data_IF_882894847486
#
_entry.id   IF_882894847486
#
_cell.length_a   1.000
_cell.length_b   1.000
_cell.length_c   1.000
_cell.angle_alpha   90.00
_cell.angle_beta   90.00
_cell.angle_gamma   90.00
#
_symmetry.space_group_name_H-M   'P 1'
#
loop_
_entity.id
_entity.type
_entity.pdbx_description
1 polymer ?
#
# COMPACT_ATOMS: atom_id res chain seq x y z
N UNK A 1 -3.79 0.60 -16.68
CA UNK A 1 -4.41 1.01 -15.62
C UNK A 1 -3.81 0.92 -14.10
N UNK A 2 -3.56 2.10 -13.50
CA UNK A 2 -2.75 2.76 -12.45
C UNK A 2 -2.33 1.66 -11.36
N UNK A 3 -3.43 0.74 -11.30
CA UNK A 3 -3.70 -0.07 -9.40
C UNK A 3 -3.07 0.76 -8.34
N UNK A 4 -3.74 1.90 -7.96
CA UNK A 4 -2.88 2.43 -6.98
C UNK A 4 -2.90 1.84 -5.50
N UNK A 5 -3.95 0.90 -5.28
CA UNK A 5 -3.97 0.05 -4.16
C UNK A 5 -4.35 -1.36 -4.62
N UNK A 6 -4.14 -2.13 -3.65
CA UNK A 6 -4.60 -4.22 -3.53
C UNK A 6 -5.82 -3.85 -4.10
N UNK A 7 -7.16 -3.61 -3.59
CA UNK A 7 -8.38 -3.37 -3.63
C UNK A 7 -8.89 -3.17 -5.04
N UNK A 8 -8.13 -2.11 -5.61
CA UNK A 8 -8.18 -1.46 -7.04
C UNK A 8 -7.49 -2.35 -7.93
N UNK A 9 -6.78 -3.39 -7.77
CA UNK A 9 -5.74 -3.85 -8.67
C UNK A 9 -6.86 -4.73 -8.70
N UNK A 10 -7.07 -5.33 -10.19
CA UNK A 10 -7.85 -6.46 -10.60
C UNK A 10 -7.37 -7.90 -10.21
N UNK A 11 -7.81 -8.76 -9.78
CA UNK A 11 -8.17 -10.31 -9.40
C UNK A 11 -6.72 -10.85 -10.36
N UNK A 12 -7.30 -10.49 -11.72
CA UNK A 12 -6.78 -11.65 -12.72
C UNK A 12 -5.13 -10.62 -12.88
N UNK A 13 -4.72 -9.66 -12.40
CA UNK A 13 -3.32 -8.90 -12.08
C UNK A 13 -2.64 -9.56 -11.43
N UNK A 14 -3.20 -10.13 -9.84
CA UNK A 14 -3.37 -10.47 -8.78
C UNK A 14 -2.72 -11.71 -8.97
N UNK A 15 -3.18 -12.48 -9.37
CA UNK A 15 -3.24 -13.87 -10.04
C UNK A 15 -2.07 -13.69 -10.97
N UNK A 16 -1.43 -13.11 -12.43
CA UNK A 16 -0.76 -13.20 -12.47
C UNK A 16 0.52 -13.18 -12.20
N UNK A 17 0.30 -11.79 -11.07
CA UNK A 17 1.57 -11.71 -10.37
C UNK A 17 2.44 -12.73 -9.35
N UNK A 18 1.32 -13.89 -9.27
CA UNK A 18 1.47 -14.71 -8.19
C UNK A 18 2.14 -16.05 -9.02
N UNK A 19 1.42 -15.93 -10.18
CA UNK A 19 2.58 -17.19 -11.53
C UNK A 19 3.82 -16.81 -12.10
N UNK A 20 3.90 -15.46 -11.86
CA UNK A 20 5.26 -15.02 -12.60
C UNK A 20 6.74 -15.23 -11.00
N UNK A 21 5.85 -15.28 -9.90
CA UNK A 21 6.63 -15.52 -8.76
C UNK A 21 7.03 -16.94 -8.44
N UNK A 22 5.76 -17.86 -8.97
CA UNK A 22 5.81 -19.41 -8.86
C UNK A 22 6.35 -20.13 -9.94
N UNK A 23 6.87 -19.24 -11.14
CA UNK A 23 7.94 -19.55 -11.92
C UNK A 23 9.21 -19.35 -11.76
N UNK A 24 9.53 -18.46 -11.07
CA UNK A 24 10.88 -18.17 -10.23
C UNK A 24 11.18 -19.11 -9.26
N UNK A 25 10.47 -19.55 -8.22
CA UNK A 25 10.59 -20.04 -7.42
C UNK A 25 9.65 -21.66 -6.64
N UNK A 26 10.16 -22.99 -6.84
CA UNK A 26 10.05 -24.35 -6.91
C UNK A 26 9.72 -24.57 -4.63
N UNK A 27 8.90 -24.85 -5.06
CA UNK A 27 8.48 -25.55 -3.64
C UNK A 27 7.24 -26.57 -3.63
N UNK A 28 7.07 -27.82 -3.39
CA UNK A 28 5.91 -28.34 -2.58
C UNK A 28 4.35 -28.22 -3.31
N UNK A 29 3.60 -28.85 -3.81
CA UNK A 29 2.27 -28.64 -4.13
C UNK A 29 1.59 -28.26 -2.65
N UNK A 30 2.02 -29.40 -1.84
CA UNK A 30 1.33 -28.98 -0.64
C UNK A 30 1.32 -27.99 -0.01
N UNK A 31 2.00 -26.97 0.05
CA UNK A 31 2.47 -25.45 0.75
C UNK A 31 1.83 -24.54 -0.28
N UNK A 32 1.39 -24.87 -1.29
CA UNK A 32 0.97 -23.75 -2.66
C UNK A 32 0.15 -22.71 -1.63
N UNK A 33 -0.97 -23.22 -1.06
CA UNK A 33 -2.31 -22.13 -0.47
C UNK A 33 -1.63 -21.32 0.13
N UNK A 34 -0.24 -21.65 1.44
CA UNK A 34 0.34 -21.13 2.63
C UNK A 34 1.17 -19.95 1.82
N UNK A 35 2.00 -20.46 0.70
CA UNK A 35 2.83 -19.41 -0.08
C UNK A 35 1.77 -18.44 -0.67
N UNK A 36 0.54 -18.63 -1.20
CA UNK A 36 -0.21 -17.85 -1.81
C UNK A 36 -0.82 -16.90 -1.07
N UNK A 37 -1.26 -16.99 0.23
CA UNK A 37 -1.39 -16.32 1.36
C UNK A 37 -0.48 -15.37 1.80
N UNK A 38 0.73 -15.53 1.85
CA UNK A 38 1.90 -14.59 2.55
C UNK A 38 2.30 -14.00 1.72
N UNK A 39 2.51 -14.55 0.42
CA UNK A 39 2.42 -13.30 -1.00
C UNK A 39 1.50 -12.60 -1.48
N UNK A 40 0.10 -12.63 -1.28
CA UNK A 40 -0.77 -11.52 -1.16
C UNK A 40 -0.44 -10.86 -0.06
N UNK A 41 -0.25 -11.41 0.87
CA UNK A 41 -0.06 -10.32 2.37
C UNK A 41 0.99 -9.14 2.03
N UNK A 42 2.19 -9.73 1.78
CA UNK A 42 3.40 -8.87 1.49
C UNK A 42 3.31 -8.12 -0.04
N UNK A 43 2.86 -8.72 -0.61
CA UNK A 43 2.24 -7.82 -2.06
C UNK A 43 1.97 -6.25 -1.84
N UNK A 44 0.43 -6.62 -0.75
CA UNK A 44 -0.38 -5.40 -0.78
C UNK A 44 0.59 -4.88 0.32
N UNK A 45 1.41 -4.90 1.30
CA UNK A 45 2.06 -3.88 1.65
C UNK A 45 3.06 -3.27 1.09
N UNK A 46 3.66 -4.15 -0.03
CA UNK A 46 5.04 -3.93 -1.22
C UNK A 46 4.08 -2.77 -1.96
N UNK A 47 3.16 -3.29 -1.55
CA UNK A 47 2.25 -2.42 -3.30
C UNK A 47 2.28 -0.91 -2.81
N UNK A 48 1.38 -0.85 -1.32
CA UNK A 48 1.39 0.73 -1.04
C UNK A 48 2.58 1.20 -0.66
N UNK A 49 3.14 0.41 0.33
CA UNK A 49 4.69 1.53 0.60
C UNK A 49 5.32 2.40 -1.04
N UNK A 50 5.37 1.29 -2.36
CA UNK A 50 6.08 1.85 -3.26
C UNK A 50 5.41 2.94 -3.59
N UNK A 51 3.97 2.84 -4.14
CA UNK A 51 3.05 4.16 -4.63
C UNK A 51 3.23 4.86 -3.65
N UNK A 52 3.14 4.91 -2.03
CA UNK A 52 3.19 5.43 -1.59
C UNK A 52 4.43 6.95 -1.61
N UNK A 53 5.77 5.94 -1.68
CA UNK A 53 6.90 6.59 -1.63
C UNK A 53 6.99 7.34 -3.19
N UNK A 54 6.42 6.95 -4.41
CA UNK A 54 6.23 7.56 -5.52
C UNK A 54 5.66 8.86 -4.97
N UNK A 55 4.64 8.96 -4.57
CA UNK A 55 3.56 10.09 -4.20
C UNK A 55 4.47 10.82 -3.36
N UNK A 56 5.26 10.90 -2.15
CA UNK A 56 5.78 11.60 -1.23
C UNK A 56 6.87 12.20 -2.59
N UNK A 57 7.79 11.43 -3.42
CA UNK A 57 8.75 12.12 -4.76
C UNK A 57 8.52 12.88 -5.21
N UNK A 58 7.03 12.76 -5.54
CA UNK A 58 6.05 13.55 -6.70
C UNK A 58 5.97 15.18 -6.13
N UNK A 59 5.91 15.00 -4.81
CA UNK A 59 5.47 15.99 -3.98
C UNK A 59 6.55 16.62 -3.60
N UNK A 60 7.50 16.46 -3.38
CA UNK A 60 9.02 17.23 -2.86
C UNK A 60 9.74 17.64 -4.57
N UNK A 61 10.27 16.32 -5.27
CA UNK A 61 10.81 16.85 -6.66
C UNK A 61 10.11 16.94 -8.04
N UNK A 62 8.50 16.95 -8.19
CA UNK A 62 7.49 17.12 -9.27
C UNK A 62 7.80 16.21 -10.10
N UNK A 63 6.43 16.43 -11.17
CA UNK A 63 6.56 15.63 -12.18
C UNK A 63 7.41 15.18 -13.25
N UNK A 64 8.53 15.90 -13.53
CA UNK A 64 9.37 15.65 -14.49
C UNK A 64 10.76 15.27 -14.07
N UNK A 65 10.45 14.93 -13.13
CA UNK A 65 12.06 14.19 -12.60
C UNK A 65 11.80 13.01 -11.51
N UNK A 66 10.66 12.78 -11.21
CA UNK A 66 9.97 11.49 -10.42
C UNK A 66 9.31 10.70 -10.90
N UNK A 67 8.86 10.64 -12.23
CA UNK A 67 8.04 9.26 -12.71
C UNK A 67 9.27 7.59 -13.07
N UNK A 68 8.91 7.19 -12.25
CA UNK A 68 9.62 5.63 -11.78
C UNK A 68 10.14 5.17 -13.24
N UNK A 69 11.30 4.47 -13.54
CA UNK A 69 11.91 4.42 -14.82
C UNK A 69 10.93 2.76 -15.39
N UNK A 70 10.85 2.33 -14.25
CA UNK A 70 9.82 0.90 -14.05
C UNK A 70 7.89 1.27 -14.71
N UNK A 71 7.46 2.12 -14.56
CA UNK A 71 6.26 2.80 -15.06
C UNK A 71 6.03 3.42 -16.70
N UNK A 72 5.43 3.36 -17.26
CA UNK A 72 4.71 3.79 -18.75
C UNK A 72 4.15 5.00 -18.21
N UNK A 73 4.40 6.13 -19.10
CA UNK A 73 3.68 6.93 -18.81
C UNK A 73 2.10 7.24 -18.25
N UNK A 74 1.35 6.29 -19.32
CA UNK A 74 0.17 6.31 -19.08
C UNK A 74 -0.64 5.88 -17.59
N UNK A 75 0.47 5.17 -17.29
CA UNK A 75 0.40 4.22 -15.81
C UNK A 75 0.45 5.25 -14.77
N UNK A 76 1.66 6.62 -14.99
CA UNK A 76 2.02 7.59 -13.72
C UNK A 76 1.18 8.52 -13.93
N UNK A 77 0.17 8.70 -15.23
CA UNK A 77 -0.49 9.79 -15.34
C UNK A 77 -1.65 9.54 -14.79
N UNK A 78 -2.19 8.01 -14.59
CA UNK A 78 -3.47 7.67 -14.20
C UNK A 78 -3.02 7.76 -12.55
N UNK A 79 -2.04 7.17 -12.00
CA UNK A 79 -2.10 7.23 -10.69
C UNK A 79 -1.86 8.66 -10.34
N UNK A 80 -1.04 9.77 -10.92
CA UNK A 80 -1.57 11.26 -10.29
C UNK A 80 -3.04 11.68 -10.37
N UNK A 81 -3.92 11.48 -11.70
CA UNK A 81 -5.13 11.60 -11.62
C UNK A 81 -5.96 10.86 -10.12
N UNK A 82 -5.49 9.84 -10.06
CA UNK A 82 -5.74 9.17 -8.72
C UNK A 82 -5.30 9.94 -7.42
N UNK A 83 -4.15 10.38 -7.16
CA UNK A 83 -3.94 11.01 -6.22
C UNK A 83 -4.63 12.63 -5.95
N UNK A 84 -5.46 13.06 -7.14
CA UNK A 84 -6.05 14.40 -7.21
C UNK A 84 -7.88 14.24 -7.03
N UNK A 85 -7.51 13.02 -7.58
CA UNK A 85 -9.30 12.69 -7.26
C UNK A 85 -9.58 13.00 -5.68
N UNK A 86 -10.56 13.66 -5.69
CA UNK A 86 -11.46 14.37 -4.41
C UNK A 86 -11.85 13.40 -3.15
N UNK A 87 -12.00 11.68 -3.91
CA UNK A 87 -12.54 10.95 -3.01
C UNK A 87 -11.72 10.47 -2.40
N UNK A 88 -10.27 10.01 -3.27
CA UNK A 88 -9.11 9.30 -2.71
C UNK A 88 -8.51 10.56 -1.73
N UNK A 89 -8.56 11.83 -2.02
CA UNK A 89 -7.84 12.59 -1.19
C UNK A 89 -9.13 12.62 0.28
N UNK A 90 -10.04 12.70 0.17
CA UNK A 90 -11.36 12.65 1.30
C UNK A 90 -11.05 11.73 2.43
N UNK A 91 -10.55 10.40 1.53
CA UNK A 91 -10.60 8.71 2.18
C UNK A 91 -8.81 9.16 2.95
N UNK A 92 -7.84 9.82 1.99
CA UNK A 92 -6.88 9.51 2.80
C UNK A 92 -6.48 10.16 3.88
N UNK A 93 -7.53 11.91 3.71
CA UNK A 93 -7.59 12.84 4.73
C UNK A 93 -7.94 12.44 6.28
N UNK A 94 -9.18 11.45 6.00
CA UNK A 94 -10.05 10.72 6.92
C UNK A 94 -9.28 9.71 7.60
N UNK A 95 -8.82 8.86 6.83
CA UNK A 95 -7.97 8.01 7.47
C UNK A 95 -6.13 8.92 8.34
N UNK A 96 -5.86 9.55 7.80
CA UNK A 96 -4.78 10.18 8.54
C UNK A 96 -4.86 11.30 9.88
N UNK A 97 -6.71 11.98 9.73
CA UNK A 97 -6.95 12.67 10.88
C UNK A 97 -7.76 11.38 12.05
N UNK A 98 -7.62 10.20 11.58
CA UNK A 98 -7.94 8.72 12.47
C UNK A 98 -6.53 8.12 13.00
N UNK A 99 -5.76 8.09 12.42
CA UNK A 99 -4.47 7.80 12.87
C UNK A 99 -3.90 8.75 13.95
N UNK A 100 -4.10 10.55 13.93
CA UNK A 100 -3.42 11.41 14.52
C UNK A 100 -4.57 11.61 15.58
N UNK A 101 -5.37 11.34 15.83
CA UNK A 101 -6.90 11.72 16.83
C UNK A 101 -5.52 11.44 17.83
N UNK A 102 -5.55 12.29 18.79
CA UNK A 102 -5.00 11.97 20.41
C UNK A 102 -5.78 12.44 21.34
N UNK A 103 -6.16 11.70 22.70
CA UNK A 103 -7.46 11.63 23.52
C UNK A 103 -7.19 13.04 23.99
N UNK A 104 -8.36 12.92 24.71
CA UNK A 104 -8.41 14.34 25.73
C UNK A 104 -6.98 14.73 26.74
N UNK A 105 -6.43 13.49 27.13
CA UNK A 105 -5.66 13.04 28.17
C UNK A 105 -3.74 13.83 26.86
N UNK A 106 -3.98 13.99 26.09
CA UNK A 106 -2.94 14.29 24.92
C UNK A 106 -1.92 13.17 24.67
N UNK A 107 -2.50 11.53 25.20
CA UNK A 107 -1.76 10.12 24.75
C UNK A 107 -2.28 10.14 23.11
N UNK A 108 -1.06 9.76 22.84
CA UNK A 108 -0.72 9.28 21.69
C UNK A 108 -2.02 8.31 20.87
N UNK A 109 -2.30 7.84 19.80
CA UNK A 109 -3.16 7.32 18.76
C UNK A 109 -4.41 6.60 19.40
N UNK A 110 -5.48 7.04 19.62
CA UNK A 110 -6.42 6.28 19.78
C UNK A 110 -6.90 4.96 20.49
N UNK A 111 -6.29 4.79 21.77
CA UNK A 111 -6.68 3.09 22.19
C UNK A 111 -8.13 2.82 21.80
N UNK A 112 -8.20 1.46 20.76
CA UNK A 112 -9.44 0.46 20.48
C UNK A 112 -10.43 0.60 21.77
N UNK A 113 -11.33 0.22 21.58
CA UNK A 113 -12.24 0.30 23.34
C UNK A 113 -11.71 -1.22 23.70
N UNK A 114 -11.31 -2.15 23.41
CA UNK A 114 -10.75 -3.77 23.63
C UNK A 114 -9.20 -2.82 24.32
N UNK A 115 -8.89 -1.88 24.52
CA UNK A 115 -7.79 -2.01 24.93
C UNK A 115 -6.05 -2.25 24.59
N UNK A 116 -6.50 -2.64 22.78
CA UNK A 116 -5.48 -3.33 21.87
C UNK A 116 -4.56 -1.97 21.25
N UNK A 117 -3.33 -2.19 22.01
CA UNK A 117 -2.19 -0.91 21.08
C UNK A 117 -1.67 -1.54 20.09
N UNK A 118 -1.89 -0.78 18.67
CA UNK A 118 -1.35 -1.16 17.38
C UNK A 118 0.38 -1.81 18.01
N UNK A 119 0.78 -2.29 17.32
CA UNK A 119 2.25 -2.79 16.96
C UNK A 119 3.43 -1.95 16.12
N UNK A 120 2.97 -0.80 16.14
CA UNK A 120 3.50 0.62 15.27
C UNK A 120 3.91 1.34 16.42
N UNK A 121 5.09 1.02 16.91
CA UNK A 121 6.28 1.78 17.44
C UNK A 121 6.86 1.11 18.66
N UNK A 122 6.76 0.31 19.08
CA UNK A 122 7.17 -0.52 20.60
C UNK A 122 8.37 -1.41 19.91
N UNK A 123 9.64 -0.71 20.17
CA UNK A 123 11.11 -1.29 20.18
C UNK A 123 10.99 -2.30 21.48
N UNK A 124 10.84 -3.52 20.77
CA UNK A 124 11.18 -4.82 21.57
C UNK A 124 12.70 -4.55 22.19
N UNK A 125 12.44 -4.44 23.73
CA UNK A 125 13.87 -5.03 24.21
C UNK A 125 13.67 -6.46 24.09
#
# INVERSE_FOLDING_TARGET
>A
MPHPNWKKTPIYVRKKWFKIYTQKYHWSMGVNERVRKVFYAKAKVRLLDTVSNWKGDLIVKGYERDKPAELTTDVWDGLIRYWRDPDAIRIAQSCSASRNTVDDHCHGPMLHSTGQKPHAGVRLE
#
